data_IF_833985464719
#
_entry.id   IF_833985464719
#
_cell.length_a   1.000
_cell.length_b   1.000
_cell.length_c   1.000
_cell.angle_alpha   90.00
_cell.angle_beta   90.00
_cell.angle_gamma   90.00
#
_symmetry.space_group_name_H-M   'P 1'
#
loop_
_entity.id
_entity.type
_entity.pdbx_description
1 polymer ?
#
# COMPACT_ATOMS: atom_id res chain seq x y z
N UNK A 1 -9.38 -0.82 -16.94
CA UNK A 1 -8.00 -1.01 -15.56
C UNK A 1 -7.53 -1.94 -16.16
N UNK A 2 -6.18 -1.95 -16.25
CA UNK A 2 -5.49 -3.70 -16.84
C UNK A 2 -4.72 -3.81 -15.32
N UNK A 3 -5.52 -4.79 -14.55
CA UNK A 3 -4.70 -5.58 -13.90
C UNK A 3 -3.76 -6.69 -14.44
N UNK A 4 -2.47 -6.16 -13.97
CA UNK A 4 -0.94 -7.01 -14.50
C UNK A 4 -1.04 -8.13 -13.45
N UNK A 5 -1.24 -9.23 -13.99
CA UNK A 5 -1.09 -10.61 -13.51
C UNK A 5 0.97 -10.64 -13.36
N UNK A 6 1.43 -9.56 -13.47
CA UNK A 6 2.71 -9.06 -13.21
C UNK A 6 4.08 -10.82 -13.45
N UNK A 7 4.21 -10.03 -14.70
CA UNK A 7 5.22 -11.06 -14.65
C UNK A 7 6.77 -10.78 -15.09
N UNK A 8 7.68 -11.41 -13.99
CA UNK A 8 8.76 -11.33 -13.49
C UNK A 8 9.95 -11.22 -14.31
N UNK A 9 10.57 -10.35 -14.69
CA UNK A 9 11.74 -10.07 -15.32
C UNK A 9 12.99 -11.30 -14.95
N UNK A 10 13.33 -11.59 -15.68
CA UNK A 10 14.47 -12.56 -15.96
C UNK A 10 15.75 -12.55 -15.00
N UNK A 11 16.65 -13.14 -14.26
CA UNK A 11 17.66 -13.36 -13.23
C UNK A 11 18.67 -12.33 -13.55
N UNK A 12 18.86 -11.61 -15.05
CA UNK A 12 19.77 -11.16 -15.62
C UNK A 12 19.21 -9.66 -16.23
N UNK A 13 17.53 -9.36 -15.83
CA UNK A 13 17.48 -8.39 -16.07
C UNK A 13 16.59 -7.73 -15.10
N UNK A 14 17.62 -6.87 -14.57
CA UNK A 14 17.56 -6.16 -13.03
C UNK A 14 17.82 -4.83 -13.00
N UNK A 15 16.85 -4.04 -12.29
CA UNK A 15 16.86 -2.94 -12.09
C UNK A 15 17.82 -2.38 -10.73
N UNK A 16 18.35 -1.79 -10.81
CA UNK A 16 19.26 -1.48 -9.33
C UNK A 16 18.68 0.09 -8.78
N UNK A 17 18.48 0.08 -7.38
CA UNK A 17 17.54 0.62 -7.03
C UNK A 17 18.55 1.10 -4.99
N UNK A 18 18.72 2.04 -4.96
CA UNK A 18 19.09 2.34 -3.44
C UNK A 18 18.71 1.86 -2.46
N UNK A 19 19.08 0.87 -2.29
CA UNK A 19 18.77 -0.05 -0.65
C UNK A 19 19.30 0.58 0.82
N UNK A 20 18.18 0.63 1.22
CA UNK A 20 18.42 0.60 3.25
C UNK A 20 17.91 0.04 3.86
N UNK A 21 18.30 -0.12 4.98
CA UNK A 21 18.39 -0.85 6.14
C UNK A 21 19.04 -0.51 7.21
N UNK A 22 17.65 -0.75 8.47
CA UNK A 22 17.48 -0.10 9.28
C UNK A 22 17.72 2.03 9.56
N UNK A 23 17.32 2.69 8.25
CA UNK A 23 17.84 4.19 7.87
C UNK A 23 19.19 4.19 7.49
N UNK A 24 20.21 3.03 7.24
CA UNK A 24 21.40 3.13 6.69
C UNK A 24 21.09 3.17 5.38
N UNK A 25 21.95 3.81 4.61
CA UNK A 25 22.10 3.78 3.21
C UNK A 25 23.25 2.10 2.93
N UNK A 26 22.91 1.04 2.51
CA UNK A 26 23.61 -0.26 2.15
C UNK A 26 23.87 -0.24 0.75
N UNK A 27 23.62 0.74 0.10
CA UNK A 27 24.38 0.85 -1.66
C UNK A 27 23.31 0.55 -2.31
N UNK A 28 23.23 -0.17 -3.87
CA UNK A 28 21.92 -0.49 -4.48
C UNK A 28 22.20 -1.72 -4.81
N UNK A 29 20.63 -2.51 -4.30
CA UNK A 29 19.98 -3.95 -4.37
C UNK A 29 19.44 -4.05 -6.14
N UNK A 30 19.63 -5.28 -6.29
CA UNK A 30 19.00 -5.65 -7.93
C UNK A 30 17.54 -5.74 -7.73
N UNK A 31 16.59 -4.94 -7.97
CA UNK A 31 15.09 -5.47 -8.05
C UNK A 31 14.48 -5.79 -9.45
N UNK A 32 13.94 -7.17 -9.12
CA UNK A 32 12.98 -7.55 -10.49
C UNK A 32 11.83 -6.70 -10.23
N UNK A 33 11.51 -6.80 -11.88
CA UNK A 33 10.22 -5.84 -12.19
C UNK A 33 9.26 -6.64 -13.18
N UNK A 34 8.09 -6.06 -13.75
CA UNK A 34 7.34 -6.29 -14.28
C UNK A 34 7.30 -5.92 -16.01
N UNK A 35 7.49 -7.09 -16.57
CA UNK A 35 7.95 -6.90 -17.65
C UNK A 35 6.97 -6.19 -18.48
N UNK A 36 5.68 -6.55 -18.28
CA UNK A 36 4.45 -6.17 -18.75
C UNK A 36 3.91 -4.65 -18.46
N UNK A 37 4.33 -4.27 -17.33
CA UNK A 37 3.78 -2.91 -16.74
C UNK A 37 4.72 -2.00 -16.58
N UNK A 38 6.00 -2.86 -16.23
CA UNK A 38 7.58 -1.79 -15.84
C UNK A 38 7.36 -1.71 -13.91
N UNK A 39 6.58 -1.79 -13.39
CA UNK A 39 6.29 -1.74 -11.92
C UNK A 39 6.99 -2.53 -11.62
N UNK A 40 8.07 -2.09 -10.58
CA UNK A 40 9.11 -2.73 -9.96
C UNK A 40 8.92 -3.14 -8.44
N UNK A 41 9.49 -4.65 -8.49
CA UNK A 41 9.31 -5.63 -7.21
C UNK A 41 9.85 -5.04 -5.62
N UNK A 42 8.64 -4.80 -4.69
CA UNK A 42 9.34 -4.87 -3.54
C UNK A 42 10.04 -5.90 -2.81
N UNK A 43 10.95 -5.74 -2.68
CA UNK A 43 12.02 -6.83 -1.31
C UNK A 43 11.46 -7.08 -0.21
N UNK A 44 10.54 -6.47 0.45
CA UNK A 44 10.15 -6.69 1.68
C UNK A 44 10.09 -8.08 1.91
N UNK A 45 10.22 -8.44 3.20
CA UNK A 45 9.61 -9.89 3.40
C UNK A 45 8.16 -9.55 4.14
N UNK A 46 7.70 -8.59 4.67
CA UNK A 46 6.42 -8.19 5.57
C UNK A 46 5.03 -8.62 4.62
N UNK A 47 3.84 -9.12 5.14
CA UNK A 47 2.94 -9.65 4.96
C UNK A 47 2.04 -8.45 4.82
N UNK A 48 1.09 -7.85 3.87
CA UNK A 48 0.77 -7.24 3.71
C UNK A 48 -0.63 -7.23 4.15
N UNK A 49 -1.50 -6.21 4.86
CA UNK A 49 -2.62 -6.37 5.45
C UNK A 49 -3.80 -6.63 3.77
N UNK A 50 -4.72 -7.29 4.43
CA UNK A 50 -5.85 -7.50 3.58
C UNK A 50 -6.90 -6.26 3.56
N UNK A 51 -7.62 -6.34 2.35
CA UNK A 51 -8.69 -5.01 2.44
C UNK A 51 -9.60 -5.15 3.54
N UNK A 52 -9.74 -6.54 4.07
CA UNK A 52 -10.49 -6.29 5.17
C UNK A 52 -10.29 -6.22 6.64
N UNK A 53 -8.61 -6.22 6.99
CA UNK A 53 -8.35 -5.39 7.88
C UNK A 53 -8.31 -3.94 7.63
N UNK A 54 -8.26 -2.80 6.47
CA UNK A 54 -8.38 -1.61 6.79
C UNK A 54 -10.12 -1.65 6.88
N UNK A 55 -10.80 -2.12 6.21
CA UNK A 55 -12.50 -2.02 6.57
C UNK A 55 -12.64 -2.22 8.22
N UNK A 56 -11.92 -3.05 9.11
CA UNK A 56 -11.79 -3.22 10.19
C UNK A 56 -11.83 -1.97 11.11
N UNK A 57 -10.65 -1.25 10.52
CA UNK A 57 -10.19 -0.28 10.84
C UNK A 57 -11.30 1.08 10.86
N UNK A 58 -11.70 1.17 9.72
CA UNK A 58 -12.81 1.83 9.20
C UNK A 58 -14.00 1.70 10.21
N UNK A 59 -14.21 0.64 10.44
CA UNK A 59 -15.34 0.60 11.21
C UNK A 59 -15.01 0.80 12.33
N UNK A 60 -13.81 0.77 13.20
CA UNK A 60 -13.22 1.35 14.31
C UNK A 60 -13.49 2.97 14.63
N UNK A 61 -12.91 3.20 13.42
CA UNK A 61 -13.01 4.83 13.44
C UNK A 61 -14.32 5.31 13.42
N UNK A 62 -15.33 4.25 13.28
CA UNK A 62 -16.94 4.94 13.06
C UNK A 62 -17.46 4.88 14.34
N UNK A 63 -16.67 4.21 15.15
CA UNK A 63 -17.44 3.93 16.87
C UNK A 63 -17.38 5.91 17.19
N UNK A 64 -15.79 6.21 16.37
CA UNK A 64 -15.55 7.61 17.15
C UNK A 64 -15.94 8.88 16.01
N UNK A 65 -16.16 8.53 15.17
CA UNK A 65 -16.65 9.64 14.27
C UNK A 65 -17.71 9.20 13.14
N UNK A 66 -18.67 10.42 13.37
CA UNK A 66 -19.69 10.00 12.02
C UNK A 66 -19.11 9.39 10.45
N UNK A 67 -19.04 8.45 10.59
CA UNK A 67 -18.91 7.81 9.12
C UNK A 67 -20.16 7.43 8.51
N UNK A 68 -19.88 8.16 7.18
CA UNK A 68 -21.16 7.51 6.24
C UNK A 68 -20.56 6.02 5.52
N UNK A 69 -22.28 5.28 4.62
CA UNK A 69 -22.21 4.60 4.57
C UNK A 69 -21.39 4.39 2.82
N UNK A 70 -21.66 5.44 2.73
CA UNK A 70 -21.29 6.90 1.30
C UNK A 70 -19.42 6.92 1.04
N UNK A 71 -18.90 7.45 2.50
CA UNK A 71 -17.69 7.65 2.92
C UNK A 71 -16.52 6.25 2.82
N UNK A 72 -17.22 5.05 3.43
CA UNK A 72 -16.88 3.96 3.81
C UNK A 72 -16.55 3.32 2.00
N UNK A 73 -17.64 3.64 1.54
CA UNK A 73 -17.81 3.53 -0.18
C UNK A 73 -16.59 3.98 -0.61
N UNK A 74 -16.64 5.31 -0.91
CA UNK A 74 -15.72 5.90 -1.38
C UNK A 74 -14.17 5.56 -1.17
N UNK A 75 -13.84 5.04 0.37
CA UNK A 75 -12.85 4.74 0.60
C UNK A 75 -12.48 3.04 0.02
N UNK A 76 -13.06 2.48 -0.19
CA UNK A 76 -12.69 1.20 -0.63
C UNK A 76 -12.34 1.43 -1.94
N UNK A 77 -13.54 2.10 -2.71
CA UNK A 77 -13.15 2.58 -4.32
C UNK A 77 -11.94 3.61 -4.41
N UNK A 78 -11.41 4.09 -3.47
CA UNK A 78 -9.63 4.50 -3.56
C UNK A 78 -8.90 3.65 -3.29
N UNK A 79 -9.11 2.88 -2.56
CA UNK A 79 -7.83 1.51 -2.28
C UNK A 79 -7.89 0.51 -2.91
N UNK A 80 -9.06 0.42 -3.95
CA UNK A 80 -9.06 -0.56 -5.35
C UNK A 80 -8.26 0.42 -6.27
N UNK A 81 -8.74 1.92 -6.61
CA UNK A 81 -7.79 2.34 -7.74
C UNK A 81 -6.48 2.40 -7.31
N UNK A 82 -5.85 2.64 -6.15
CA UNK A 82 -4.46 2.53 -5.60
C UNK A 82 -3.85 1.69 -5.78
N UNK A 83 -4.60 0.28 -5.98
CA UNK A 83 -4.29 -0.99 -6.00
C UNK A 83 -3.37 -1.26 -4.52
N UNK A 84 -3.91 -1.32 -3.31
CA UNK A 84 -3.14 -1.27 -2.23
C UNK A 84 -3.07 -2.34 -2.10
N UNK A 85 -3.78 -3.84 -2.52
CA UNK A 85 -3.55 -4.96 -2.47
C UNK A 85 -2.26 -5.56 -2.99
N UNK A 86 -1.90 -5.11 -4.20
CA UNK A 86 -1.08 -5.31 -5.00
C UNK A 86 0.25 -5.81 -4.41
N UNK A 87 0.42 -6.85 -3.90
CA UNK A 87 1.78 -7.43 -2.76
C UNK A 87 3.01 -7.72 -4.22
N UNK A 88 2.38 -6.79 -5.61
CA UNK A 88 3.88 -7.13 -6.13
C UNK A 88 5.16 -5.40 -5.82
N UNK A 89 4.15 -4.72 -6.20
CA UNK A 89 5.24 -2.97 -6.28
C UNK A 89 4.98 -2.52 -4.48
N UNK A 90 4.29 -2.54 -3.81
CA UNK A 90 4.10 -1.99 -2.12
C UNK A 90 4.06 -2.80 -0.89
N UNK A 91 5.47 -2.30 -0.08
CA UNK A 91 5.57 -2.73 0.66
C UNK A 91 4.44 -2.67 1.92
N UNK A 92 4.20 -3.02 2.75
CA UNK A 92 3.27 -2.98 4.03
C UNK A 92 3.50 -1.61 4.55
N UNK A 93 4.39 -1.27 4.73
CA UNK A 93 4.65 0.29 5.14
C UNK A 93 4.10 1.56 4.52
N UNK A 94 4.67 1.53 3.01
CA UNK A 94 3.89 2.04 1.80
C UNK A 94 2.34 1.92 1.92
N UNK A 95 1.77 0.02 1.62
CA UNK A 95 0.46 0.71 2.15
C UNK A 95 -0.37 0.91 3.28
N UNK A 96 -0.11 1.01 4.36
CA UNK A 96 -0.36 1.92 6.11
C UNK A 96 -0.38 3.57 5.58
N UNK A 97 1.12 4.03 4.78
CA UNK A 97 1.00 5.59 4.37
C UNK A 97 -0.11 5.64 3.25
N UNK A 98 -0.49 4.55 2.58
CA UNK A 98 -1.78 4.80 1.41
C UNK A 98 -3.26 5.43 1.81
N UNK A 99 -3.32 3.96 2.88
CA UNK A 99 -4.35 3.98 4.00
C UNK A 99 -4.51 4.75 4.49
N UNK A 100 -3.45 5.65 5.26
CA UNK A 100 -3.48 7.01 6.12
C UNK A 100 -3.76 8.23 5.04
N UNK A 101 -3.61 8.26 3.81
CA UNK A 101 -3.67 9.25 2.85
C UNK A 101 -4.83 9.69 2.52
N UNK A 102 -5.68 8.13 1.83
CA UNK A 102 -7.22 8.19 1.55
C UNK A 102 -8.30 8.41 2.62
N UNK A 103 -7.80 7.99 3.84
CA UNK A 103 -8.87 8.18 4.87
C UNK A 103 -8.95 9.38 5.56
N UNK A 104 -7.66 10.05 5.68
CA UNK A 104 -7.52 11.50 6.11
C UNK A 104 -8.17 12.25 5.05
N UNK A 105 -8.18 12.10 4.37
CA UNK A 105 -8.63 12.98 2.66
C UNK A 105 -10.26 12.80 2.67
N UNK A 106 -10.52 11.76 2.44
CA UNK A 106 -11.88 11.44 2.67
C UNK A 106 -12.84 11.57 4.05
N UNK A 107 -12.68 11.62 5.17
CA UNK A 107 -12.93 11.47 6.27
C UNK A 107 -12.98 13.05 7.28
N UNK A 108 -11.97 13.52 6.09
CA UNK A 108 -11.27 14.72 7.53
C UNK A 108 -10.55 14.60 9.09
N UNK A 109 -10.28 13.76 9.04
CA UNK A 109 -9.70 13.25 10.30
C UNK A 109 -8.05 13.29 10.60
N UNK A 110 -7.36 13.25 11.99
CA UNK A 110 -6.18 13.66 11.79
C UNK A 110 -5.62 12.25 11.38
N UNK A 111 -4.06 12.07 10.84
CA UNK A 111 -3.65 10.89 10.55
C UNK A 111 -3.18 10.42 11.73
N UNK A 112 -3.20 11.01 13.24
CA UNK A 112 -2.94 10.28 14.39
C UNK A 112 -3.84 9.24 14.77
N UNK A 113 -5.85 9.98 14.08
CA UNK A 113 -6.63 9.09 14.42
C UNK A 113 -6.63 7.55 14.06
N UNK A 114 -6.13 7.64 12.75
CA UNK A 114 -6.26 6.88 11.82
C UNK A 114 -4.58 5.43 12.54
N UNK A 115 -3.72 6.07 12.15
CA UNK A 115 -2.19 5.63 12.62
C UNK A 115 -2.02 4.59 14.19
N UNK A 116 -2.98 5.42 15.12
CA UNK A 116 -2.93 4.64 16.63
C UNK A 116 -4.10 3.22 16.32
N UNK A 117 -4.46 2.95 15.28
CA UNK A 117 -5.53 1.80 14.89
C UNK A 117 -4.85 0.70 13.88
N UNK A 118 -3.84 1.25 13.49
CA UNK A 118 -2.71 0.19 12.36
C UNK A 118 -1.59 -0.53 13.47
#
# INVERSE_FOLDING_TARGET
MNCCEHKISGSKEKIWLPHYFEGRDRGLKPHPYCTECGLVKSLSSDRLHSVGYFMNVIAELGKHHKITQVQTRLIALEMEKQLISDAFGIDRHQQEILFIEITTRILNVSARSVTQLL
#
